data_IF_358914089378
#
_entry.id   IF_358914089378
#
_cell.length_a   1.000
_cell.length_b   1.000
_cell.length_c   1.000
_cell.angle_alpha   90.00
_cell.angle_beta   90.00
_cell.angle_gamma   90.00
#
_symmetry.space_group_name_H-M   'P 1'
#
loop_
_entity.id
_entity.type
_entity.pdbx_description
1 polymer ?
#
# COMPACT_ATOMS: atom_id res chain seq x y z
N UNK A 1 -0.92 17.64 12.87
CA UNK A 1 -0.87 16.28 11.97
C UNK A 1 -2.40 16.09 11.49
N UNK A 2 -2.99 16.44 10.24
CA UNK A 2 -3.78 15.95 9.46
C UNK A 2 -3.55 14.42 9.02
N UNK A 3 -4.34 13.50 10.34
CA UNK A 3 -4.39 12.39 10.10
C UNK A 3 -4.92 11.86 8.38
N UNK A 4 -4.64 12.12 7.47
CA UNK A 4 -5.32 11.67 6.16
C UNK A 4 -6.19 10.85 6.82
N UNK A 5 -7.22 10.84 6.60
CA UNK A 5 -8.45 9.28 6.46
C UNK A 5 -7.47 7.90 6.39
N UNK A 6 -7.35 7.52 7.41
CA UNK A 6 -6.33 5.98 7.05
C UNK A 6 -7.74 4.95 7.60
N UNK A 7 -7.98 4.44 6.10
CA UNK A 7 -8.85 3.33 6.55
C UNK A 7 -8.42 1.98 7.42
N UNK A 8 -7.86 2.60 8.55
CA UNK A 8 -8.30 2.37 9.64
C UNK A 8 -9.55 1.81 10.58
N UNK A 9 -10.38 0.89 10.09
CA UNK A 9 -11.26 1.07 10.37
C UNK A 9 -12.21 1.96 11.79
N UNK A 10 -13.77 2.28 12.07
CA UNK A 10 -14.26 2.70 12.66
C UNK A 10 -13.18 2.41 14.06
N UNK A 11 -13.14 1.47 14.73
CA UNK A 11 -12.58 0.66 15.46
C UNK A 11 -11.12 0.96 15.82
N UNK A 12 -10.16 1.44 15.04
CA UNK A 12 -9.07 1.53 15.73
C UNK A 12 -9.03 3.18 15.23
N UNK A 13 -9.71 4.05 13.92
CA UNK A 13 -10.38 5.39 14.41
C UNK A 13 -10.14 6.00 15.77
N UNK A 14 -11.15 5.02 16.62
CA UNK A 14 -11.78 5.57 17.75
C UNK A 14 -10.48 5.18 18.65
N UNK A 15 -9.38 4.46 18.45
CA UNK A 15 -8.55 3.91 19.39
C UNK A 15 -6.97 5.31 19.03
N UNK A 16 -6.94 5.58 17.62
CA UNK A 16 -6.04 6.43 17.52
C UNK A 16 -6.87 8.05 18.73
N UNK A 17 -8.05 8.25 18.41
CA UNK A 17 -8.94 9.33 18.98
C UNK A 17 -8.42 9.56 20.78
N UNK A 18 -8.61 8.09 21.22
CA UNK A 18 -8.25 7.81 22.53
C UNK A 18 -7.09 8.07 22.54
N UNK A 19 -6.17 7.52 22.14
CA UNK A 19 -4.53 8.20 22.57
C UNK A 19 -4.00 9.80 22.20
N UNK A 20 -4.61 10.40 21.03
CA UNK A 20 -4.81 11.47 21.25
C UNK A 20 -4.94 12.53 21.86
N UNK A 21 -6.28 11.96 22.85
CA UNK A 21 -6.63 12.56 24.03
C UNK A 21 -5.84 12.36 25.36
N UNK A 22 -5.70 11.42 25.45
CA UNK A 22 -4.52 11.24 26.45
C UNK A 22 -3.58 11.83 26.49
N UNK A 23 -3.11 12.18 25.02
CA UNK A 23 -1.80 13.13 24.93
C UNK A 23 -1.94 14.44 24.97
N UNK A 24 -3.66 14.95 24.57
CA UNK A 24 -3.53 16.07 25.26
C UNK A 24 -3.77 16.37 26.71
N UNK A 25 -4.57 15.80 27.86
CA UNK A 25 -4.42 15.63 29.10
C UNK A 25 -2.90 15.53 29.54
N UNK A 26 -2.06 15.17 29.13
CA UNK A 26 -0.40 15.31 29.79
C UNK A 26 -0.24 16.17 29.27
N UNK A 27 -0.49 16.35 28.11
CA UNK A 27 -0.13 17.96 27.76
C UNK A 27 -0.66 19.42 28.62
N UNK A 28 -1.63 19.46 28.33
CA UNK A 28 -2.32 20.06 29.27
C UNK A 28 -1.66 20.38 31.22
N UNK A 29 -2.23 18.79 31.61
CA UNK A 29 -1.57 19.07 32.97
C UNK A 29 0.06 19.58 33.02
N UNK A 30 1.19 18.97 32.12
CA UNK A 30 2.01 19.79 32.23
C UNK A 30 2.66 21.06 31.89
N UNK A 31 1.07 22.07 31.07
CA UNK A 31 1.35 23.27 31.03
C UNK A 31 1.13 24.21 32.20
N UNK A 32 -0.19 23.37 32.78
CA UNK A 32 -0.30 24.01 34.48
C UNK A 32 0.99 23.95 35.51
N UNK A 33 1.35 22.71 35.12
CA UNK A 33 2.46 22.52 36.32
C UNK A 33 3.84 23.60 35.97
N UNK A 34 3.97 23.85 34.72
CA UNK A 34 4.80 24.84 34.15
C UNK A 34 4.11 26.27 34.76
N UNK A 35 3.20 26.78 35.42
CA UNK A 35 2.96 27.59 36.22
C UNK A 35 2.30 27.46 37.36
N UNK A 36 2.34 26.69 37.66
CA UNK A 36 1.58 26.14 39.22
C UNK A 36 2.70 25.82 40.17
N UNK A 37 4.09 26.14 40.23
CA UNK A 37 4.78 25.83 41.30
C UNK A 37 4.93 26.59 42.49
N UNK A 38 3.80 27.06 43.00
CA UNK A 38 3.81 27.78 44.41
C UNK A 38 2.48 26.65 45.19
N UNK A 39 1.34 25.95 44.36
CA UNK A 39 0.42 25.15 45.38
C UNK A 39 1.07 23.29 45.24
N UNK A 40 1.33 23.14 46.12
CA UNK A 40 1.56 21.88 45.95
C UNK A 40 0.09 20.83 45.81
N UNK A 41 -1.27 21.44 45.87
CA UNK A 41 -2.29 20.52 45.90
C UNK A 41 -2.54 20.43 44.66
N UNK A 42 -2.26 21.56 44.10
CA UNK A 42 -2.28 21.83 41.95
C UNK A 42 -1.62 20.68 42.06
N UNK A 43 -0.01 20.99 42.32
CA UNK A 43 0.80 19.97 41.47
C UNK A 43 0.83 18.33 41.64
N UNK A 44 0.46 17.92 43.28
CA UNK A 44 -0.23 16.92 43.25
C UNK A 44 -1.42 16.07 42.11
N UNK A 45 -2.25 16.87 42.13
CA UNK A 45 -3.35 16.79 41.28
C UNK A 45 -3.15 17.01 39.73
N UNK A 46 -2.04 17.56 39.21
CA UNK A 46 -1.77 17.26 37.79
C UNK A 46 -0.52 15.89 37.43
N UNK A 47 -0.05 15.90 38.59
CA UNK A 47 1.06 14.61 38.54
C UNK A 47 0.02 12.98 38.38
N UNK A 48 -0.87 13.27 39.50
CA UNK A 48 -2.27 12.25 39.00
C UNK A 48 -2.70 11.90 37.66
N UNK A 49 -2.69 13.24 37.22
CA UNK A 49 -3.89 12.99 35.89
C UNK A 49 -2.48 13.19 35.02
N UNK A 50 -1.31 13.42 35.18
CA UNK A 50 -0.45 12.53 33.80
C UNK A 50 -0.32 11.30 34.14
N UNK A 51 -0.12 10.63 35.35
CA UNK A 51 -0.15 9.15 35.73
C UNK A 51 -1.01 8.00 35.01
N UNK A 52 -2.31 8.47 34.87
CA UNK A 52 -3.38 8.30 34.78
C UNK A 52 -3.74 7.96 33.22
N UNK A 53 -2.89 9.07 32.62
CA UNK A 53 -2.83 9.40 31.11
C UNK A 53 -1.73 8.16 30.93
N UNK A 54 -0.80 8.33 31.42
CA UNK A 54 0.23 7.58 30.72
C UNK A 54 -0.31 5.87 30.78
N UNK A 55 -0.20 5.62 31.82
CA UNK A 55 -1.64 4.51 31.87
C UNK A 55 -2.38 4.03 30.60
N UNK A 56 -3.40 5.17 30.51
CA UNK A 56 -3.74 4.81 29.15
C UNK A 56 -3.54 4.78 27.82
N UNK A 57 -2.23 5.74 27.57
CA UNK A 57 -1.38 5.41 26.39
C UNK A 57 -0.59 4.48 26.53
N UNK A 58 -0.44 3.62 27.37
CA UNK A 58 0.66 2.30 27.68
C UNK A 58 -0.65 1.16 26.85
N UNK A 59 -1.94 1.44 27.93
CA UNK A 59 -3.27 0.50 27.51
C UNK A 59 -3.47 0.81 26.10
N UNK A 60 -3.76 1.53 25.79
CA UNK A 60 -4.37 1.61 24.16
C UNK A 60 -3.15 1.65 23.33
N UNK A 61 -1.84 1.89 23.23
CA UNK A 61 -0.85 0.96 22.80
C UNK A 61 -0.54 -0.24 22.69
N UNK A 62 -0.92 -1.02 23.66
CA UNK A 62 -0.82 -2.48 23.28
C UNK A 62 -2.22 -3.25 22.79
N UNK A 63 -2.98 -2.65 22.88
CA UNK A 63 -4.14 -2.83 22.01
C UNK A 63 -4.54 -2.61 20.72
N UNK A 64 -3.82 -0.92 20.19
CA UNK A 64 -3.62 -1.14 18.53
C UNK A 64 -2.36 -2.16 18.40
N UNK A 65 -1.44 -2.45 18.77
CA UNK A 65 -0.15 -3.47 18.31
C UNK A 65 -1.09 -5.15 18.80
N UNK A 66 -1.99 -5.72 19.58
CA UNK A 66 -2.52 -6.18 19.26
C UNK A 66 -3.67 -6.81 18.16
N UNK A 67 -4.40 -5.66 17.81
CA UNK A 67 -4.98 -5.53 16.88
C UNK A 67 -4.42 -5.70 15.65
N UNK A 68 -3.20 -4.87 15.79
CA UNK A 68 -2.22 -4.96 14.18
C UNK A 68 -1.90 -6.20 13.71
N UNK A 69 -1.54 -7.24 14.93
CA UNK A 69 -1.18 -8.27 14.92
C UNK A 69 -2.36 -9.17 14.47
N UNK A 70 -3.72 -9.26 14.33
CA UNK A 70 -4.85 -10.20 14.67
C UNK A 70 -5.45 -9.67 13.22
N UNK A 71 -6.14 -10.45 12.68
CA UNK A 71 -6.77 -10.59 10.77
C UNK A 71 -7.74 -9.80 11.76
N UNK A 72 -8.27 -8.88 10.64
CA UNK A 72 -9.22 -7.75 10.76
C UNK A 72 -9.92 -7.73 9.10
N UNK A 73 -11.00 -7.31 9.22
CA UNK A 73 -12.00 -6.77 8.13
C UNK A 73 -11.59 -5.64 7.33
N UNK A 74 -10.77 -5.79 6.09
CA UNK A 74 -10.57 -4.37 5.73
C UNK A 74 -11.86 -3.35 5.31
N UNK A 75 -12.53 -3.86 5.58
CA UNK A 75 -14.19 -2.90 5.26
C UNK A 75 -14.13 -2.47 6.73
N UNK A 76 -14.90 -3.09 7.51
CA UNK A 76 -15.45 -2.74 8.54
C UNK A 76 -14.54 -3.25 10.27
N UNK A 77 -13.17 -3.23 9.87
CA UNK A 77 -12.13 -3.33 10.98
C UNK A 77 -13.18 -4.23 11.85
N UNK A 78 -13.32 -5.16 12.14
CA UNK A 78 -14.31 -6.12 12.65
C UNK A 78 -13.12 -7.31 12.70
N UNK A 79 -12.38 -8.10 13.97
CA UNK A 79 -11.86 -8.94 13.94
C UNK A 79 -12.41 -9.95 13.56
N UNK A 80 -11.87 -10.94 12.91
CA UNK A 80 -12.15 -12.31 12.20
C UNK A 80 -11.42 -13.82 12.11
N UNK A 81 -12.00 -14.94 11.63
CA UNK A 81 -10.93 -15.67 11.77
C UNK A 81 -10.91 -15.74 10.17
N UNK A 82 -11.86 -15.92 9.33
CA UNK A 82 -11.71 -16.11 7.66
C UNK A 82 -12.91 -15.50 6.91
N UNK A 83 -13.79 -15.02 7.07
CA UNK A 83 -14.65 -14.36 6.50
C UNK A 83 -15.50 -13.32 7.08
N UNK A 84 -15.64 -12.15 6.91
CA UNK A 84 -16.26 -11.06 7.97
C UNK A 84 -17.49 -11.02 7.50
N UNK A 85 -18.64 -11.47 8.88
CA UNK A 85 -19.87 -11.79 8.89
C UNK A 85 -20.50 -10.37 8.43
N UNK A 86 -20.21 -9.23 8.41
CA UNK A 86 -20.81 -8.01 8.37
C UNK A 86 -20.59 -7.55 6.75
N UNK A 87 -19.69 -7.64 6.07
CA UNK A 87 -18.80 -7.29 4.64
C UNK A 87 -18.93 -8.21 3.79
N UNK A 88 -18.71 -9.77 4.39
CA UNK A 88 -18.37 -10.98 3.51
C UNK A 88 -17.19 -10.61 2.45
N UNK A 89 -16.02 -10.48 2.92
CA UNK A 89 -14.55 -10.09 2.93
C UNK A 89 -13.78 -10.83 3.61
N UNK A 90 -12.54 -10.96 3.26
CA UNK A 90 -11.68 -11.95 3.59
C UNK A 90 -11.11 -11.13 4.77
N UNK A 91 -10.84 -11.76 6.16
CA UNK A 91 -10.29 -10.63 7.07
C UNK A 91 -8.51 -11.06 6.62
N UNK A 92 -7.99 -9.81 6.85
CA UNK A 92 -6.51 -9.24 6.53
C UNK A 92 -5.78 -8.81 7.78
N UNK A 93 -4.92 -9.03 7.92
CA UNK A 93 -3.77 -9.03 9.17
C UNK A 93 -3.24 -7.20 8.15
N UNK A 94 -3.70 -6.55 9.27
CA UNK A 94 -3.71 -5.25 8.40
C UNK A 94 -1.91 -4.58 8.59
N UNK A 95 -1.87 -4.03 7.96
CA UNK A 95 -0.12 -3.60 7.35
C UNK A 95 0.10 -1.91 7.60
N UNK A 96 0.80 -1.46 8.48
CA UNK A 96 0.99 -0.27 8.95
C UNK A 96 1.41 0.85 8.06
N UNK A 97 1.18 2.25 8.24
CA UNK A 97 1.10 3.11 7.19
C UNK A 97 2.09 3.07 6.23
N UNK A 98 3.56 3.51 6.91
CA UNK A 98 4.45 2.92 6.49
C UNK A 98 5.00 2.18 5.54
N UNK A 99 4.76 1.14 5.60
CA UNK A 99 4.58 -0.18 4.87
C UNK A 99 3.68 -0.20 3.66
N UNK A 100 2.94 0.79 3.47
CA UNK A 100 1.86 0.42 2.23
C UNK A 100 2.69 0.95 1.00
N UNK A 101 2.53 0.65 -0.06
CA UNK A 101 3.16 1.10 -1.14
C UNK A 101 2.41 2.45 -1.42
N UNK A 102 2.98 4.03 -1.85
CA UNK A 102 2.87 4.69 -2.02
C UNK A 102 3.52 4.97 -3.27
N UNK A 103 2.42 5.35 -4.39
CA UNK A 103 3.58 5.53 -5.57
C UNK A 103 4.17 6.72 -5.72
N UNK A 104 5.07 7.27 -6.08
CA UNK A 104 5.91 8.41 -6.48
C UNK A 104 4.72 9.01 -7.18
N UNK A 105 4.99 10.50 -6.74
CA UNK A 105 4.04 11.93 -7.05
C UNK A 105 4.18 11.88 -8.54
N UNK A 106 5.00 11.20 -9.20
CA UNK A 106 5.03 11.34 -10.87
C UNK A 106 3.93 10.67 -11.44
N UNK A 107 3.34 11.31 -12.38
CA UNK A 107 2.20 10.38 -13.32
C UNK A 107 2.84 9.44 -13.97
N UNK A 108 2.56 8.23 -13.96
CA UNK A 108 3.17 7.21 -14.22
C UNK A 108 1.92 6.32 -15.36
N UNK A 109 2.31 6.18 -16.98
CA UNK A 109 1.23 5.77 -17.21
C UNK A 109 1.19 4.07 -17.64
N UNK A 110 1.25 3.34 -16.74
CA UNK A 110 1.60 1.53 -17.30
C UNK A 110 0.06 1.05 -18.13
N UNK A 111 0.47 -0.04 -19.10
CA UNK A 111 -0.56 -0.63 -19.68
C UNK A 111 -1.64 -0.96 -18.61
N UNK A 112 -2.64 -1.22 -19.51
CA UNK A 112 -4.09 -1.47 -19.30
C UNK A 112 -4.58 -2.73 -17.45
N UNK A 113 -3.68 -3.41 -18.01
CA UNK A 113 -3.29 -4.66 -17.02
C UNK A 113 -2.85 -4.65 -15.78
N UNK A 114 -1.48 -3.53 -15.68
CA UNK A 114 -1.30 -3.37 -14.64
C UNK A 114 -2.05 -2.61 -13.65
N UNK A 115 -2.74 -1.30 -14.49
CA UNK A 115 -4.06 -0.78 -13.43
C UNK A 115 -5.34 -1.22 -12.89
N UNK A 116 -5.58 -2.07 -13.29
CA UNK A 116 -6.38 -2.88 -13.41
C UNK A 116 -5.97 -4.03 -11.82
N UNK A 117 -4.98 -4.09 -11.74
CA UNK A 117 -4.48 -5.31 -10.80
C UNK A 117 -4.25 -4.15 -9.47
N UNK A 118 -3.88 -2.99 -10.08
CA UNK A 118 -3.42 -2.00 -9.23
C UNK A 118 -4.72 -1.18 -8.57
N UNK A 119 -5.72 -0.80 -8.85
CA UNK A 119 -7.00 -0.36 -8.36
C UNK A 119 -7.98 -1.65 -7.67
N UNK A 120 -7.87 -2.75 -8.37
CA UNK A 120 -8.09 -4.24 -7.57
C UNK A 120 -7.03 -4.09 -6.33
N UNK A 121 -6.03 -3.83 -5.83
CA UNK A 121 -5.34 -3.77 -4.73
C UNK A 121 -5.63 -2.78 -3.79
N UNK A 122 -6.39 -1.70 -4.17
CA UNK A 122 -6.15 -0.48 -3.23
C UNK A 122 -8.15 -0.49 -2.93
N UNK A 123 -8.76 -1.50 -3.75
CA UNK A 123 -9.91 -1.46 -3.45
C UNK A 123 -9.69 -2.93 -2.53
N UNK A 124 -9.04 -3.66 -2.17
CA UNK A 124 -8.65 -4.71 -1.24
C UNK A 124 -8.33 -3.81 -0.03
N UNK A 125 -7.78 -2.89 0.04
CA UNK A 125 -6.99 -2.48 0.81
C UNK A 125 -8.45 -1.36 1.66
N UNK A 126 -9.05 -1.21 0.63
CA UNK A 126 -10.20 -0.19 1.12
C UNK A 126 -11.70 -0.90 1.28
N UNK A 127 -11.40 -2.00 1.94
CA UNK A 127 -12.72 -3.03 1.89
C UNK A 127 -13.54 -2.81 0.57
N UNK A 128 -13.55 -2.83 -0.40
CA UNK A 128 -14.54 -2.74 -1.16
C UNK A 128 -14.61 -4.30 -2.23
N UNK A 129 -13.58 -4.84 -2.14
CA UNK A 129 -13.28 -5.94 -2.93
C UNK A 129 -12.90 -6.88 -2.21
N UNK A 130 -13.17 -8.38 -2.78
CA UNK A 130 -12.06 -9.24 -1.93
C UNK A 130 -10.92 -9.86 -2.87
N UNK A 131 -10.15 -10.15 -1.36
CA UNK A 131 -8.97 -10.90 -1.95
C UNK A 131 -8.65 -11.30 -3.01
N UNK A 132 -9.68 -13.14 -2.78
CA UNK A 132 -10.00 -13.87 -4.36
C UNK A 132 -10.07 -13.10 -5.48
N UNK A 133 -10.47 -12.14 -5.46
CA UNK A 133 -11.35 -10.82 -6.75
C UNK A 133 -9.53 -10.77 -7.56
N UNK A 134 -9.11 -10.48 -6.46
CA UNK A 134 -7.82 -9.67 -6.42
C UNK A 134 -6.71 -10.51 -7.81
N UNK A 135 -6.78 -11.87 -7.04
CA UNK A 135 -5.69 -13.24 -7.03
C UNK A 135 -6.21 -13.36 -8.26
N UNK A 136 -7.53 -13.59 -8.49
CA UNK A 136 -8.01 -13.70 -9.71
C UNK A 136 -7.65 -12.64 -11.17
N UNK A 137 -7.62 -12.02 -10.71
CA UNK A 137 -6.81 -11.24 -11.74
C UNK A 137 -5.72 -10.92 -12.38
N UNK A 138 -5.01 -11.40 -11.09
CA UNK A 138 -3.44 -11.74 -11.86
C UNK A 138 -3.17 -12.40 -13.13
N UNK A 139 -3.61 -13.10 -13.67
CA UNK A 139 -3.64 -14.01 -14.71
C UNK A 139 -3.42 -13.53 -15.66
N UNK A 140 -3.77 -12.53 -15.87
CA UNK A 140 -3.75 -11.99 -17.38
C UNK A 140 -2.67 -11.29 -17.57
N UNK A 141 -2.15 -10.24 -16.56
CA UNK A 141 -1.06 -9.65 -16.17
C UNK A 141 0.14 -10.52 -16.50
N UNK A 142 0.16 -11.53 -15.75
CA UNK A 142 1.49 -12.92 -16.08
C UNK A 142 1.37 -13.43 -17.34
N UNK A 143 0.31 -13.26 -18.01
CA UNK A 143 0.16 -14.48 -19.17
C UNK A 143 0.93 -12.64 -20.22
N UNK A 144 0.69 -11.95 -20.23
CA UNK A 144 1.09 -10.47 -20.45
C UNK A 144 2.98 -10.57 -20.91
N UNK A 145 3.41 -10.48 -19.42
CA UNK A 145 4.93 -10.71 -18.78
C UNK A 145 4.97 -11.95 -19.75
N UNK A 146 4.69 -12.95 -19.26
CA UNK A 146 5.80 -14.23 -19.78
C UNK A 146 5.81 -14.20 -21.72
N UNK A 147 4.49 -13.31 -22.44
CA UNK A 147 4.35 -13.12 -23.82
C UNK A 147 5.92 -12.30 -24.27
N UNK A 148 6.22 -11.03 -22.92
CA UNK A 148 6.69 -10.26 -23.10
C UNK A 148 8.41 -10.88 -23.54
N UNK A 149 8.61 -11.62 -22.28
CA UNK A 149 10.07 -12.47 -22.43
C UNK A 149 10.62 -13.49 -23.72
N UNK A 150 9.23 -14.27 -23.66
CA UNK A 150 9.21 -14.71 -25.03
C UNK A 150 9.85 -14.39 -26.01
N UNK A 151 8.93 -13.15 -26.33
CA UNK A 151 9.38 -12.72 -27.89
C UNK A 151 11.28 -12.09 -27.83
N UNK A 152 11.00 -11.14 -26.02
CA UNK A 152 12.97 -11.06 -25.93
C UNK A 152 13.67 -12.30 -26.17
N UNK A 153 13.38 -13.17 -25.61
CA UNK A 153 14.44 -14.23 -25.95
C UNK A 153 14.43 -14.70 -27.72
N UNK A 154 13.09 -14.82 -28.46
CA UNK A 154 13.31 -15.24 -29.47
C UNK A 154 14.64 -14.26 -30.35
N UNK A 155 14.29 -13.03 -30.17
CA UNK A 155 14.56 -12.10 -31.01
C UNK A 155 16.38 -12.24 -30.81
N UNK A 156 16.42 -12.10 -29.30
CA UNK A 156 18.02 -12.43 -28.56
C UNK A 156 18.67 -13.67 -29.33
N UNK A 157 17.95 -14.27 -29.51
CA UNK A 157 18.52 -15.74 -30.16
C UNK A 157 18.85 -16.17 -31.65
N UNK A 158 17.85 -15.07 -32.38
CA UNK A 158 17.90 -14.95 -33.36
C UNK A 158 19.17 -13.48 -34.06
N UNK A 159 19.64 -12.94 -32.76
CA UNK A 159 20.82 -11.70 -32.87
C UNK A 159 19.90 -10.26 -33.59
N UNK A 160 18.72 -10.52 -33.49
CA UNK A 160 18.11 -9.32 -33.69
C UNK A 160 17.61 -8.49 -32.12
N UNK A 161 18.66 -8.85 -31.07
CA UNK A 161 18.15 -8.02 -29.82
C UNK A 161 18.82 -6.61 -30.54
N UNK A 162 18.11 -5.58 -29.81
CA UNK A 162 18.74 -4.41 -29.62
C UNK A 162 18.92 -4.23 -28.45
N UNK A 163 19.39 -2.84 -28.26
CA UNK A 163 20.50 -2.17 -26.72
C UNK A 163 19.50 -2.39 -25.84
N UNK A 164 19.87 -3.02 -24.96
CA UNK A 164 18.64 -2.95 -23.32
C UNK A 164 17.48 -4.22 -23.50
N UNK A 165 17.39 -5.09 -24.90
CA UNK A 165 16.66 -6.23 -24.90
C UNK A 165 17.23 -7.22 -24.13
N UNK A 166 18.27 -7.40 -23.57
CA UNK A 166 18.69 -8.46 -22.78
C UNK A 166 18.01 -8.77 -20.95
N UNK A 167 17.76 -7.09 -20.70
CA UNK A 167 17.46 -7.13 -19.64
C UNK A 167 15.37 -7.39 -19.47
N UNK A 168 15.05 -7.79 -20.26
CA UNK A 168 13.83 -7.62 -20.42
C UNK A 168 12.87 -9.13 -19.88
N UNK A 169 13.89 -10.47 -19.69
CA UNK A 169 13.60 -11.23 -18.95
C UNK A 169 13.68 -11.74 -17.49
N UNK A 170 14.47 -10.52 -17.32
CA UNK A 170 15.22 -10.23 -15.68
C UNK A 170 14.07 -9.28 -15.26
N UNK A 171 13.58 -8.39 -15.72
CA UNK A 171 12.58 -7.23 -14.90
C UNK A 171 11.02 -8.53 -15.21
N UNK A 172 11.19 -8.79 -15.91
CA UNK A 172 9.99 -9.74 -16.03
C UNK A 172 10.06 -10.73 -15.37
N UNK A 173 10.70 -11.41 -14.99
CA UNK A 173 10.99 -12.27 -13.73
C UNK A 173 10.65 -11.35 -12.03
N UNK A 174 11.42 -10.78 -12.06
CA UNK A 174 11.02 -9.88 -10.84
C UNK A 174 9.48 -9.48 -10.52
N UNK A 175 8.62 -9.04 -11.78
CA UNK A 175 7.42 -8.87 -12.24
C UNK A 175 6.70 -9.74 -11.65
N UNK A 176 7.07 -11.10 -11.76
CA UNK A 176 6.18 -12.46 -11.54
C UNK A 176 6.89 -12.56 -10.23
N UNK A 177 7.52 -12.90 -9.72
CA UNK A 177 7.89 -12.89 -8.24
C UNK A 177 6.96 -12.04 -7.47
N UNK A 178 7.05 -10.46 -7.50
CA UNK A 178 5.97 -10.07 -7.43
C UNK A 178 4.89 -10.19 -7.15
N UNK A 179 4.26 -11.07 -8.15
CA UNK A 179 2.80 -11.82 -8.27
C UNK A 179 2.72 -12.53 -7.56
N UNK A 180 3.78 -13.91 -7.47
CA UNK A 180 3.90 -14.73 -6.52
C UNK A 180 3.77 -14.29 -5.66
N UNK A 181 4.22 -13.61 -4.66
CA UNK A 181 4.31 -12.72 -3.25
C UNK A 181 2.56 -12.16 -3.19
N UNK A 182 1.99 -11.65 -3.94
CA UNK A 182 0.72 -10.85 -3.78
C UNK A 182 0.01 -12.30 -3.93
N UNK A 183 0.13 -13.37 -4.45
CA UNK A 183 -1.09 -14.78 -3.90
C UNK A 183 -0.42 -15.24 -3.09
N UNK A 184 0.44 -14.98 -1.82
CA UNK A 184 1.45 -15.56 -0.90
C UNK A 184 0.33 -14.99 -0.12
N UNK A 185 0.00 -13.77 -0.04
CA UNK A 185 -1.19 -12.96 1.16
C UNK A 185 -2.74 -13.85 1.02
N UNK A 186 -2.65 -14.56 -0.54
CA UNK A 186 -4.15 -15.77 0.26
C UNK A 186 -4.15 -16.82 1.35
N UNK A 187 -2.82 -16.71 1.01
CA UNK A 187 -2.37 -18.06 2.62
C UNK A 187 -1.95 -17.01 3.52
N UNK A 188 -1.24 -17.10 3.74
CA UNK A 188 -0.89 -16.09 5.08
C UNK A 188 -1.80 -14.72 5.37
N UNK A 189 -2.66 -14.38 4.73
CA UNK A 189 -3.33 -13.05 4.70
C UNK A 189 -3.53 -12.02 4.69
N UNK A 190 -1.76 -11.65 5.06
CA UNK A 190 -0.92 -10.14 5.07
C UNK A 190 -0.77 -9.17 4.21
N UNK A 191 -1.74 -8.03 4.72
CA UNK A 191 -1.48 -7.24 3.65
C UNK A 191 -0.15 -6.71 3.12
N UNK A 192 0.48 -7.23 4.31
CA UNK A 192 2.42 -6.93 3.74
C UNK A 192 2.73 -7.70 2.84
N UNK A 193 2.60 -8.81 2.38
CA UNK A 193 2.70 -9.59 1.20
C UNK A 193 1.98 -8.79 -0.31
N UNK A 194 0.77 -8.35 0.10
CA UNK A 194 -0.03 -7.70 -1.25
C UNK A 194 0.79 -6.30 -1.18
N UNK A 195 1.28 -5.69 -0.44
CA UNK A 195 2.20 -4.02 -0.75
C UNK A 195 3.13 -4.49 -1.04
N UNK A 196 4.31 -5.24 -0.64
CA UNK A 196 5.31 -5.53 -1.14
C UNK A 196 5.67 -5.98 -2.54
N UNK A 197 4.49 -7.41 -2.86
CA UNK A 197 4.33 -7.62 -3.98
C UNK A 197 4.34 -6.78 -5.45
N UNK A 198 3.08 -5.75 -4.82
CA UNK A 198 2.65 -4.74 -5.95
C UNK A 198 3.70 -3.82 -5.86
N UNK A 199 4.62 -3.23 -5.04
CA UNK A 199 5.64 -2.59 -4.85
C UNK A 199 6.76 -3.41 -6.04
N UNK A 200 7.12 -4.33 -6.08
CA UNK A 200 7.86 -5.50 -6.68
C UNK A 200 7.28 -5.35 -8.07
N UNK A 201 6.02 -5.67 -8.48
CA UNK A 201 5.42 -5.19 -9.97
C UNK A 201 5.64 -3.56 -10.55
N UNK A 202 5.17 -2.87 -9.90
CA UNK A 202 5.24 -2.26 -10.08
C UNK A 202 6.64 -1.03 -10.93
N UNK A 203 7.80 -1.16 -9.88
CA UNK A 203 8.94 -1.09 -10.27
C UNK A 203 9.54 -1.54 -11.05
N UNK A 204 9.27 -3.10 -11.06
CA UNK A 204 10.03 -3.83 -12.42
C UNK A 204 8.90 -3.48 -13.53
N UNK A 205 7.70 -2.60 -13.73
CA UNK A 205 6.92 -2.37 -14.53
C UNK A 205 7.68 -1.18 -15.20
N UNK A 206 7.60 -0.06 -14.17
CA UNK A 206 8.51 1.08 -14.55
C UNK A 206 10.37 0.99 -15.19
N UNK A 207 10.81 -0.07 -14.87
CA UNK A 207 12.17 -0.75 -15.61
C UNK A 207 11.93 -0.86 -16.81
N UNK A 208 11.05 -1.85 -16.69
CA UNK A 208 10.36 -2.88 -18.24
C UNK A 208 10.09 -1.70 -19.16
N UNK A 209 9.54 -0.28 -18.57
CA UNK A 209 8.90 0.89 -19.89
C UNK A 209 10.18 1.50 -20.04
N UNK A 210 10.96 1.75 -19.37
CA UNK A 210 12.39 2.58 -19.85
C UNK A 210 13.21 1.63 -20.27
N UNK A 211 13.09 0.42 -20.74
CA UNK A 211 13.95 -0.51 -21.55
C UNK A 211 13.12 -0.41 -23.21
N UNK A 212 11.87 -0.47 -22.67
CA UNK A 212 11.32 -0.93 -23.87
C UNK A 212 10.85 1.05 -24.50
N UNK A 213 11.35 1.68 -24.08
CA UNK A 213 11.41 3.23 -24.54
C UNK A 213 13.09 3.59 -25.05
N UNK A 214 13.82 2.78 -24.76
CA UNK A 214 15.04 2.40 -25.00
C UNK A 214 14.88 2.10 -26.55
N UNK A 215 14.57 1.20 -26.57
CA UNK A 215 14.25 -0.02 -27.87
C UNK A 215 13.70 0.85 -28.94
N UNK A 216 12.58 1.49 -28.71
CA UNK A 216 11.36 2.12 -29.36
C UNK A 216 12.69 2.98 -30.02
N UNK A 217 13.20 4.40 -29.28
CA UNK A 217 14.10 5.41 -29.90
C UNK A 217 15.47 4.59 -30.76
N UNK A 218 15.62 3.34 -30.18
CA UNK A 218 16.78 2.95 -31.38
C UNK A 218 16.77 2.47 -32.67
N UNK A 219 14.83 1.64 -32.44
CA UNK A 219 14.40 1.56 -33.56
C UNK A 219 14.03 2.63 -34.70
N UNK A 220 14.00 3.67 -34.25
CA UNK A 220 13.49 4.90 -34.70
C UNK A 220 11.98 5.37 -35.01
N UNK A 221 11.60 4.60 -33.93
CA UNK A 221 10.07 4.31 -33.71
C UNK A 221 9.52 5.72 -32.37
N UNK A 222 9.11 6.30 -32.11
CA UNK A 222 8.43 7.08 -31.38
C UNK A 222 8.17 6.28 -30.04
N UNK A 223 8.98 6.67 -28.89
CA UNK A 223 8.28 6.04 -27.91
C UNK A 223 6.90 5.73 -27.74
N UNK A 224 6.82 4.69 -27.06
CA UNK A 224 5.17 4.54 -26.83
C UNK A 224 4.80 5.31 -25.94
N UNK A 225 5.31 6.10 -24.88
CA UNK A 225 5.14 6.62 -23.57
C UNK A 225 6.17 8.33 -23.83
N UNK A 226 5.18 8.82 -25.07
CA UNK A 226 5.81 10.14 -25.38
C UNK A 226 5.07 11.09 -24.31
N UNK A 227 5.65 11.35 -22.95
CA UNK A 227 5.36 11.97 -22.04
C UNK A 227 4.02 13.38 -22.21
N UNK A 228 2.74 12.81 -21.86
CA UNK A 228 1.69 13.58 -23.10
C UNK A 228 1.10 14.80 -21.93
N UNK A 229 2.45 16.16 -21.92
CA UNK A 229 1.21 17.29 -21.65
C UNK A 229 0.39 16.81 -22.75
N UNK A 230 -0.63 16.94 -22.49
CA UNK A 230 -2.33 17.24 -23.43
C UNK A 230 -2.62 16.25 -23.70
N UNK A 231 -3.76 16.06 -22.80
CA UNK A 231 -5.25 15.10 -23.58
C UNK A 231 -5.56 14.61 -24.67
N UNK A 232 -6.05 13.13 -24.35
CA UNK A 232 -6.78 12.74 -25.14
C UNK A 232 -7.60 11.17 -24.23
N UNK A 233 -8.66 11.02 -24.20
CA UNK A 233 -9.60 10.16 -22.87
C UNK A 233 -9.38 8.91 -22.68
N UNK A 234 -7.89 8.24 -23.23
CA UNK A 234 -8.09 6.46 -23.39
C UNK A 234 -7.19 5.94 -22.25
N UNK A 235 -6.17 7.37 -21.76
CA UNK A 235 -5.01 6.54 -20.60
C UNK A 235 -5.82 7.09 -19.62
N UNK A 236 -6.20 6.35 -18.08
CA UNK A 236 -6.48 6.50 -16.80
C UNK A 236 -4.47 6.87 -16.29
N UNK A 237 -4.78 8.00 -16.23
CA UNK A 237 -3.28 8.42 -14.80
C UNK A 237 -3.56 8.12 -13.68
N UNK A 238 -2.74 7.70 -13.21
CA UNK A 238 -2.65 7.33 -11.36
C UNK A 238 -2.36 8.64 -11.23
N UNK A 239 -3.13 9.19 -11.25
CA UNK A 239 -2.98 11.25 -10.28
C UNK A 239 -3.61 10.43 -8.65
N UNK A 240 -2.74 10.54 -7.84
CA UNK A 240 -3.12 10.85 -6.54
C UNK A 240 -4.21 11.82 -6.09
N UNK A 241 -5.20 12.04 -6.08
CA UNK A 241 -6.06 13.29 -5.55
C UNK A 241 -6.06 13.37 -4.35
N UNK A 242 -5.73 14.76 -3.65
CA UNK A 242 -5.72 15.09 -2.44
C UNK A 242 -6.97 15.24 -1.36
#
# INVERSE_FOLDING_TARGET
VELRSSNWGPHLTGLVEQQLEAYGQVRRSLARLGVAVRDRAVVKEDLECIELALEALESISLTIERDLAEPHCPGCGQPGFDVCTTCNLEVLIPVPEDARFTPCAEEVVLAPEYQRVFHLYEDVLAGKVTLLRLLNSLAPLESRLQEKANIARILIHQGQALEGMGRIPELVAESLDGLDQMREAGESREMLDLAQGWDRVFRAALDLNDVMDGIARASGRAPALSRRTQGTSDSVVLSHEN
#
